data_IF_002176086830
#
_entry.id   IF_002176086830
#
_cell.length_a   1.000
_cell.length_b   1.000
_cell.length_c   1.000
_cell.angle_alpha   90.00
_cell.angle_beta   90.00
_cell.angle_gamma   90.00
#
_symmetry.space_group_name_H-M   'P 1'
#
loop_
_entity.id
_entity.type
_entity.pdbx_description
1 polymer ?
#
# COMPACT_ATOMS: atom_id res chain seq x y z
N UNK A 1 22.06 15.53 -16.86
CA UNK A 1 22.07 15.22 -15.20
C UNK A 1 21.65 16.79 -14.90
N UNK A 2 21.98 17.83 -15.25
CA UNK A 2 21.51 18.93 -14.37
C UNK A 2 19.89 19.64 -14.51
N UNK A 3 19.22 19.06 -15.52
CA UNK A 3 17.89 19.34 -15.86
C UNK A 3 16.56 18.26 -14.89
N UNK A 4 17.50 17.39 -14.65
CA UNK A 4 16.78 16.33 -13.52
C UNK A 4 16.90 16.70 -12.34
N UNK A 5 17.77 17.35 -11.22
CA UNK A 5 17.58 18.16 -10.33
C UNK A 5 16.54 18.92 -10.09
N UNK A 6 16.28 19.39 -10.98
CA UNK A 6 15.50 20.71 -10.85
C UNK A 6 13.88 20.11 -11.20
N UNK A 7 13.64 19.19 -11.49
CA UNK A 7 11.87 18.75 -11.28
C UNK A 7 11.92 18.05 -9.92
N UNK A 8 12.94 17.25 -9.31
CA UNK A 8 12.68 16.29 -8.26
C UNK A 8 12.53 17.61 -7.23
N UNK A 9 13.72 18.70 -7.00
CA UNK A 9 13.36 19.96 -6.28
C UNK A 9 12.09 20.59 -6.49
N UNK A 10 11.49 20.68 -7.28
CA UNK A 10 10.26 21.49 -7.25
C UNK A 10 8.77 20.40 -7.22
N UNK A 11 8.80 19.36 -7.27
CA UNK A 11 8.02 18.13 -6.50
C UNK A 11 8.07 18.37 -5.33
N UNK A 12 9.46 19.00 -4.70
CA UNK A 12 9.31 18.08 -3.27
C UNK A 12 9.15 20.02 -2.73
N UNK A 13 9.10 20.89 -3.26
CA UNK A 13 8.90 22.07 -2.14
C UNK A 13 7.15 22.81 -2.45
N UNK A 14 6.14 21.95 -3.09
CA UNK A 14 4.88 22.55 -2.63
C UNK A 14 3.79 21.94 -1.79
N UNK A 15 4.47 21.38 -0.59
CA UNK A 15 3.70 21.31 0.43
C UNK A 15 4.98 21.79 1.68
N UNK A 16 4.31 22.23 2.77
CA UNK A 16 5.63 22.62 4.00
C UNK A 16 5.58 21.07 5.17
N UNK A 17 4.83 20.21 4.98
CA UNK A 17 4.90 18.80 5.79
C UNK A 17 5.69 17.64 4.75
N UNK A 18 6.14 17.95 3.67
CA UNK A 18 6.50 16.44 2.81
C UNK A 18 7.98 15.86 3.13
N UNK A 19 9.17 16.86 3.87
CA UNK A 19 10.23 16.39 3.98
C UNK A 19 9.95 14.69 4.78
N UNK A 20 9.04 14.84 6.03
CA UNK A 20 9.37 13.47 6.86
C UNK A 20 9.06 12.53 6.50
N UNK A 21 7.71 12.51 5.52
CA UNK A 21 7.26 11.51 4.84
C UNK A 21 7.71 10.49 3.94
N UNK A 22 8.46 11.28 3.25
CA UNK A 22 9.62 10.66 2.21
C UNK A 22 10.80 10.86 2.76
N UNK A 23 11.45 11.25 3.65
CA UNK A 23 12.80 11.03 4.27
C UNK A 23 12.75 9.12 5.09
N UNK A 24 11.08 8.67 5.91
CA UNK A 24 10.52 7.66 6.05
C UNK A 24 10.44 7.26 5.40
N UNK A 25 10.21 6.87 3.68
CA UNK A 25 10.20 6.02 2.83
C UNK A 25 11.84 6.00 2.18
N UNK A 26 12.25 7.02 2.56
CA UNK A 26 14.45 6.84 2.06
C UNK A 26 14.73 6.23 2.79
N UNK A 27 14.53 5.90 4.39
CA UNK A 27 14.79 5.27 5.32
C UNK A 27 13.92 3.92 5.59
N UNK A 28 12.92 3.75 5.16
CA UNK A 28 12.74 2.27 4.42
C UNK A 28 13.14 1.70 3.40
N UNK A 29 13.56 2.33 2.23
CA UNK A 29 14.64 1.78 1.38
C UNK A 29 15.51 1.50 0.94
N UNK A 30 16.87 1.57 2.18
CA UNK A 30 18.07 0.61 2.20
C UNK A 30 18.34 -0.91 2.16
N UNK A 31 17.70 -1.45 2.84
CA UNK A 31 17.87 -2.73 3.30
C UNK A 31 16.66 -3.55 2.48
N UNK A 32 15.54 -3.14 2.48
CA UNK A 32 14.40 -4.11 1.61
C UNK A 32 14.74 -3.95 -0.50
N UNK A 33 15.59 -2.97 -0.89
CA UNK A 33 16.49 -2.82 -1.90
C UNK A 33 17.75 -3.43 -2.30
N UNK A 34 18.32 -3.90 -1.43
CA UNK A 34 19.77 -4.71 -2.14
C UNK A 34 19.30 -6.26 -2.40
N UNK A 35 18.33 -6.72 -2.58
CA UNK A 35 17.79 -7.85 -3.09
C UNK A 35 17.24 -7.21 -4.48
N UNK A 36 17.26 -5.99 -5.52
CA UNK A 36 16.61 -5.71 -6.62
C UNK A 36 17.64 -5.19 -7.24
N UNK A 37 17.74 -5.37 -8.69
CA UNK A 37 18.63 -4.69 -8.93
C UNK A 37 18.32 -3.01 -9.55
N UNK A 38 19.20 -2.22 -9.27
CA UNK A 38 19.32 -0.72 -8.96
C UNK A 38 18.32 -0.45 -10.19
N UNK A 39 18.34 -0.91 -11.53
CA UNK A 39 17.86 -0.94 -12.60
C UNK A 39 16.20 -0.87 -12.81
N UNK A 40 15.69 -1.88 -11.70
CA UNK A 40 14.41 -2.43 -11.33
C UNK A 40 13.94 -0.72 -10.82
N UNK A 41 14.54 -0.65 -9.35
CA UNK A 41 14.27 0.24 -8.94
C UNK A 41 14.27 2.07 -9.69
N UNK A 42 14.74 1.90 -9.97
CA UNK A 42 14.84 3.17 -11.31
C UNK A 42 13.93 3.35 -12.42
N UNK A 43 13.92 1.93 -12.35
CA UNK A 43 12.64 1.63 -13.89
C UNK A 43 11.33 1.64 -12.85
N UNK A 44 10.67 1.39 -11.80
CA UNK A 44 9.46 1.74 -11.49
C UNK A 44 9.33 3.12 -10.76
N UNK A 45 10.32 3.48 -10.48
CA UNK A 45 10.26 5.30 -9.98
C UNK A 45 10.27 6.31 -11.26
N UNK A 46 10.87 5.67 -12.45
CA UNK A 46 10.64 6.39 -13.79
C UNK A 46 9.10 6.35 -14.23
N UNK A 47 8.73 4.96 -13.88
CA UNK A 47 7.05 4.89 -14.49
C UNK A 47 6.05 5.59 -13.20
N UNK A 48 6.41 5.73 -12.02
CA UNK A 48 5.39 6.27 -10.96
C UNK A 48 6.29 8.09 -11.53
N UNK A 49 6.95 8.44 -11.58
CA UNK A 49 7.12 9.85 -12.21
C UNK A 49 6.55 9.97 -13.27
N UNK A 50 6.72 9.31 -14.51
CA UNK A 50 6.10 9.66 -15.75
C UNK A 50 4.21 9.25 -15.77
N UNK A 51 3.87 8.83 -14.82
CA UNK A 51 2.21 8.71 -14.02
C UNK A 51 1.69 10.42 -13.36
N UNK A 52 2.67 10.60 -12.86
CA UNK A 52 2.83 12.01 -11.91
C UNK A 52 2.73 12.90 -13.45
N UNK A 53 2.97 12.94 -14.17
CA UNK A 53 3.50 14.16 -15.34
C UNK A 53 2.12 14.00 -15.97
N UNK A 54 1.23 12.64 -16.05
CA UNK A 54 0.44 13.19 -17.05
C UNK A 54 -1.14 12.87 -16.06
N UNK A 55 -1.23 13.94 -15.87
CA UNK A 55 -2.64 14.15 -15.07
C UNK A 55 -4.00 13.93 -15.75
N UNK A 56 -3.79 13.32 -17.32
CA UNK A 56 -5.50 13.01 -17.73
C UNK A 56 -5.29 11.60 -17.38
N UNK A 57 -4.52 10.69 -17.58
CA UNK A 57 -4.20 9.46 -17.38
C UNK A 57 -4.19 9.22 -15.59
N UNK A 58 -4.17 10.11 -14.86
CA UNK A 58 -4.10 9.63 -13.64
C UNK A 58 -5.89 10.57 -13.36
N UNK A 59 -6.35 11.38 -13.63
CA UNK A 59 -7.83 11.23 -13.56
C UNK A 59 -8.61 9.81 -13.92
N UNK A 60 -8.30 9.72 -15.05
CA UNK A 60 -8.94 8.30 -15.73
C UNK A 60 -8.41 7.11 -14.16
N UNK A 61 -7.28 7.06 -13.47
CA UNK A 61 -7.25 6.27 -12.82
C UNK A 61 -7.99 6.39 -11.31
N UNK A 62 -7.99 7.40 -11.28
CA UNK A 62 -9.05 8.23 -9.94
C UNK A 62 -10.51 7.70 -10.35
N UNK A 63 -10.82 7.81 -11.74
CA UNK A 63 -12.46 7.55 -11.49
C UNK A 63 -12.40 6.17 -11.64
N UNK A 64 -11.80 5.45 -11.81
CA UNK A 64 -11.74 3.81 -12.25
C UNK A 64 -12.14 3.52 -10.77
N UNK A 65 -11.05 3.68 -10.16
CA UNK A 65 -10.96 3.78 -8.47
C UNK A 65 -12.11 3.89 -8.22
N UNK A 66 -13.03 5.21 -7.50
CA UNK A 66 -13.97 5.64 -7.26
C UNK A 66 -15.46 4.78 -7.64
N UNK A 67 -15.04 4.27 -8.92
CA UNK A 67 -16.01 3.45 -9.65
C UNK A 67 -16.18 2.13 -9.14
N UNK A 68 -15.03 0.75 -8.83
CA UNK A 68 -14.77 0.03 -7.97
C UNK A 68 -15.31 0.44 -6.55
N UNK A 69 -14.97 1.27 -6.07
CA UNK A 69 -15.28 1.35 -4.31
C UNK A 69 -17.09 1.46 -4.21
N UNK A 70 -17.12 1.91 -5.04
CA UNK A 70 -18.97 2.40 -4.73
C UNK A 70 -19.64 0.85 -5.11
N UNK A 71 -18.50 -0.23 -6.27
CA UNK A 71 -19.35 -0.81 -6.58
C UNK A 71 -18.88 -2.03 -5.69
N UNK A 72 -18.31 -1.76 -4.39
CA UNK A 72 -18.21 -2.44 -3.46
C UNK A 72 -18.68 -2.25 -2.43
N UNK A 73 -19.45 -1.27 -2.60
CA UNK A 73 -20.17 -0.34 -1.52
C UNK A 73 -19.08 -0.02 -0.18
N UNK A 74 -17.75 0.15 -0.70
CA UNK A 74 -16.68 1.40 0.08
C UNK A 74 -17.07 2.55 0.53
N UNK A 75 -17.39 3.09 1.88
CA UNK A 75 -18.03 4.29 1.82
C UNK A 75 -16.66 5.54 1.98
N UNK A 76 -16.41 5.25 1.00
CA UNK A 76 -14.73 6.69 0.98
C UNK A 76 -15.11 7.18 -0.99
N UNK A 77 -14.80 8.77 -0.43
CA UNK A 77 -14.98 10.06 -1.59
C UNK A 77 -13.13 9.68 -1.98
N UNK A 78 -13.00 9.35 -3.37
CA UNK A 78 -11.67 9.73 -4.08
C UNK A 78 -11.80 11.02 -5.00
N UNK A 79 -10.62 12.06 -4.48
CA UNK A 79 -10.62 13.16 -4.85
C UNK A 79 -9.29 13.68 -5.56
N UNK A 80 -9.65 14.41 -6.55
CA UNK A 80 -8.59 14.92 -7.20
C UNK A 80 -7.51 15.87 -5.99
N UNK A 81 -6.09 15.16 -5.39
CA UNK A 81 -5.33 16.02 -4.96
C UNK A 81 -5.26 17.81 -5.18
N UNK A 82 -5.62 18.00 -6.44
CA UNK A 82 -5.93 19.46 -6.63
C UNK A 82 -6.65 19.80 -5.57
N UNK A 83 -7.90 19.77 -5.14
CA UNK A 83 -9.03 20.10 -4.37
C UNK A 83 -8.32 19.67 -2.82
N UNK A 84 -7.80 20.78 -2.15
CA UNK A 84 -7.67 20.70 -0.85
C UNK A 84 -9.10 20.39 0.19
N UNK A 85 -9.25 19.66 0.67
CA UNK A 85 -10.40 19.20 1.91
C UNK A 85 -9.84 19.42 2.89
N UNK A 86 -10.04 20.09 4.15
CA UNK A 86 -9.62 20.15 5.16
C UNK A 86 -9.72 18.54 5.86
N UNK A 87 -9.05 18.11 6.25
CA UNK A 87 -8.78 16.73 6.88
C UNK A 87 -8.91 16.71 8.76
N UNK A 88 -10.19 16.54 9.22
CA UNK A 88 -9.92 16.01 11.08
C UNK A 88 -8.72 15.26 11.42
N UNK A 89 -7.93 16.70 12.51
CA UNK A 89 -6.25 15.57 12.84
C UNK A 89 -7.01 14.10 13.42
N UNK A 90 -6.07 13.27 13.72
CA UNK A 90 -6.48 11.81 13.44
C UNK A 90 -6.60 11.90 15.28
N UNK A 91 -5.99 12.97 15.73
CA UNK A 91 -5.89 13.07 17.57
C UNK A 91 -7.30 13.67 17.72
N UNK A 92 -8.19 14.26 17.21
CA UNK A 92 -9.02 14.78 17.46
C UNK A 92 -10.66 13.72 16.97
N UNK A 93 -10.32 12.92 16.12
CA UNK A 93 -11.09 11.52 16.29
C UNK A 93 -11.27 11.19 17.31
N UNK A 94 -12.64 10.65 17.81
CA UNK A 94 -13.50 9.87 18.33
C UNK A 94 -12.71 7.80 18.14
N UNK A 95 -12.82 7.19 19.13
CA UNK A 95 -12.34 6.69 19.03
C UNK A 95 -13.17 4.84 18.38
N UNK A 96 -14.44 5.46 18.16
CA UNK A 96 -15.47 5.43 16.87
C UNK A 96 -14.82 5.33 15.51
N UNK A 97 -15.04 6.56 15.53
CA UNK A 97 -14.08 7.21 14.10
C UNK A 97 -13.07 6.49 13.56
N UNK A 98 -12.15 6.67 14.53
CA UNK A 98 -10.72 5.86 13.92
C UNK A 98 -10.96 4.43 13.85
N UNK A 99 -12.19 3.65 14.32
CA UNK A 99 -11.64 2.06 13.97
C UNK A 99 -12.78 1.75 12.97
N UNK A 100 -13.67 2.77 12.74
CA UNK A 100 -14.23 2.97 11.25
C UNK A 100 -13.81 3.04 10.22
N UNK A 101 -12.69 4.21 10.32
CA UNK A 101 -12.15 4.60 9.40
C UNK A 101 -10.99 3.49 8.78
N UNK A 102 -10.19 3.10 10.30
CA UNK A 102 -9.31 2.01 9.93
C UNK A 102 -9.82 0.96 9.07
N UNK A 103 -10.84 0.75 9.36
CA UNK A 103 -11.69 -0.44 8.27
C UNK A 103 -11.93 -0.77 7.29
N UNK A 104 -12.25 1.09 6.86
CA UNK A 104 -12.68 1.63 5.47
C UNK A 104 -11.24 1.89 4.76
N UNK A 105 -10.27 2.22 4.91
CA UNK A 105 -8.60 1.86 4.99
C UNK A 105 -7.84 0.12 4.18
N UNK A 106 -8.67 -0.41 5.17
CA UNK A 106 -8.32 -1.50 4.98
C UNK A 106 -9.30 -2.59 3.48
N UNK A 107 -10.53 -1.77 3.64
CA UNK A 107 -11.09 -2.42 3.24
C UNK A 107 -10.84 -1.96 1.18
N UNK A 108 -10.08 -0.38 0.96
CA UNK A 108 -9.79 -0.17 0.37
C UNK A 108 -8.49 -0.23 -0.03
N UNK A 109 -7.70 -1.19 0.56
CA UNK A 109 -6.30 -1.96 0.42
C UNK A 109 -6.96 -3.02 -0.81
N UNK A 110 -7.83 -3.88 0.41
CA UNK A 110 -8.06 -5.28 -0.41
C UNK A 110 -8.95 -5.08 -1.72
N UNK A 111 -9.63 -3.80 -1.75
CA UNK A 111 -10.75 -3.65 -2.57
C UNK A 111 -9.79 -3.32 -4.43
N UNK A 112 -8.70 -2.40 -4.01
CA UNK A 112 -7.40 -2.21 -4.81
C UNK A 112 -6.72 -3.24 -5.62
N UNK A 113 -6.29 -4.28 -4.51
CA UNK A 113 -5.34 -5.57 -4.52
C UNK A 113 -6.44 -6.49 -5.48
N UNK A 114 -7.61 -6.92 -5.32
CA UNK A 114 -8.64 -8.05 -5.45
C UNK A 114 -9.12 -7.74 -6.71
N UNK A 115 -9.56 -6.16 -7.21
CA UNK A 115 -10.36 -6.18 -8.04
C UNK A 115 -10.08 -4.71 -9.19
N UNK A 116 -8.60 -5.14 -9.11
CA UNK A 116 -8.11 -4.03 -10.01
C UNK A 116 -6.84 -4.48 -10.18
N UNK A 117 -6.49 -4.62 -11.53
CA UNK A 117 -4.98 -4.28 -12.03
C UNK A 117 -3.86 -3.38 -11.70
N UNK A 118 -4.57 -2.39 -11.20
CA UNK A 118 -4.31 -0.90 -10.78
C UNK A 118 -4.38 -0.33 -9.78
N UNK A 119 -3.36 -0.07 -8.53
CA UNK A 119 -2.99 0.50 -7.34
C UNK A 119 -3.00 1.91 -6.94
N UNK A 120 -3.40 3.03 -6.67
CA UNK A 120 -2.84 3.98 -5.94
C UNK A 120 -2.02 3.60 -4.65
N UNK A 121 -0.98 4.01 -5.14
CA UNK A 121 -0.43 3.24 -3.02
C UNK A 121 -0.11 4.51 -2.11
N UNK A 122 -0.40 5.75 -2.69
CA UNK A 122 -0.92 7.01 -1.42
C UNK A 122 -1.59 6.69 -0.96
N UNK A 123 -1.51 5.56 0.53
CA UNK A 123 -2.12 6.01 1.48
C UNK A 123 -2.00 6.81 2.73
N UNK A 124 -0.76 7.51 2.32
CA UNK A 124 -0.21 8.05 3.70
C UNK A 124 -1.52 9.09 4.63
N UNK A 125 -0.90 9.34 5.86
CA UNK A 125 -1.89 9.73 6.91
C UNK A 125 -2.19 11.44 6.50
N UNK A 126 -1.74 11.74 5.69
CA UNK A 126 -2.08 13.26 5.23
C UNK A 126 -2.61 13.62 3.97
N UNK A 127 -3.11 12.40 3.39
CA UNK A 127 -3.89 12.11 2.02
C UNK A 127 -5.34 11.22 2.67
N UNK A 128 -5.47 10.89 3.98
CA UNK A 128 -6.97 10.10 3.70
C UNK A 128 -7.56 10.17 5.27
N UNK A 129 -8.61 10.78 5.41
CA UNK A 129 -8.72 11.06 6.56
C UNK A 129 -10.03 10.92 6.74
N UNK A 130 -11.02 12.00 7.61
CA UNK A 130 -12.21 12.49 7.57
C UNK A 130 -12.51 13.87 7.56
N UNK A 131 -13.46 14.54 6.95
CA UNK A 131 -13.77 15.45 6.88
C UNK A 131 -14.65 16.07 8.19
N UNK A 132 -15.02 17.44 8.11
CA UNK A 132 -16.21 18.14 8.89
C UNK A 132 -17.17 17.57 9.13
N UNK A 133 -17.87 16.67 8.21
CA UNK A 133 -19.16 16.26 7.93
C UNK A 133 -18.91 14.73 8.36
N UNK A 134 -17.77 14.24 8.86
CA UNK A 134 -17.55 12.74 9.16
C UNK A 134 -17.42 11.96 7.61
N UNK A 135 -17.12 12.26 6.29
CA UNK A 135 -17.31 11.65 5.35
C UNK A 135 -15.93 11.14 5.14
N UNK A 136 -15.11 9.67 4.98
CA UNK A 136 -13.94 9.26 4.63
C UNK A 136 -13.72 10.10 3.16
N UNK A 137 -12.57 10.85 3.15
CA UNK A 137 -12.14 11.00 2.12
C UNK A 137 -11.02 10.90 1.65
N UNK A 138 -10.18 10.53 0.65
CA UNK A 138 -8.73 10.10 0.06
C UNK A 138 -8.52 10.98 -1.20
N UNK A 139 -7.48 11.92 -1.37
CA UNK A 139 -6.82 12.86 -1.86
C UNK A 139 -5.07 12.38 -2.17
N UNK A 140 -5.33 11.08 -2.78
CA UNK A 140 -3.98 10.21 -2.80
C UNK A 140 -3.26 11.75 -4.26
N UNK A 141 -1.80 11.58 -3.95
CA UNK A 141 -0.95 12.33 -5.39
C UNK A 141 -0.89 10.92 -6.38
N UNK A 142 -0.58 11.85 -7.59
CA UNK A 142 -0.63 10.53 -8.61
C UNK A 142 0.51 10.01 -8.61
N UNK A 143 0.57 8.86 -7.31
CA UNK A 143 1.34 7.72 -7.46
C UNK A 143 0.57 6.46 -7.55
N UNK A 144 0.95 5.63 -8.65
CA UNK A 144 -0.26 4.58 -8.88
C UNK A 144 1.02 3.78 -9.78
N UNK A 145 0.38 2.22 -9.80
CA UNK A 145 0.72 1.75 -10.72
C UNK A 145 0.07 0.91 -11.15
N UNK A 146 0.16 0.11 -12.22
CA UNK A 146 -0.33 -1.25 -12.91
C UNK A 146 0.53 -2.18 -12.58
N UNK A 147 -0.04 -3.07 -11.52
CA UNK A 147 0.32 -4.55 -11.63
C UNK A 147 0.81 -5.55 -12.55
N UNK A 148 2.08 -6.38 -12.53
CA UNK A 148 2.54 -7.29 -13.73
C UNK A 148 1.24 -8.23 -13.27
N UNK A 149 0.56 -8.75 -13.67
CA UNK A 149 -0.58 -9.82 -13.56
C UNK A 149 0.07 -11.21 -13.39
N UNK A 150 1.36 -11.45 -13.07
CA UNK A 150 1.67 -12.72 -12.43
C UNK A 150 2.00 -12.31 -11.71
N UNK A 151 2.60 -11.13 -10.84
CA UNK A 151 2.91 -10.63 -9.69
C UNK A 151 1.71 -10.44 -8.65
N UNK A 152 0.52 -9.76 -9.17
CA UNK A 152 -0.59 -9.49 -8.74
C UNK A 152 -1.27 -11.12 -8.79
N UNK A 153 -1.23 -11.62 -9.29
CA UNK A 153 -1.85 -13.14 -8.93
C UNK A 153 -1.19 -14.09 -7.91
N UNK A 154 -0.03 -14.11 -7.61
CA UNK A 154 0.83 -14.77 -6.76
C UNK A 154 0.49 -13.92 -5.53
N UNK A 155 0.34 -12.60 -5.71
CA UNK A 155 -0.05 -11.93 -4.44
C UNK A 155 -1.33 -11.87 -3.66
N UNK A 156 -2.24 -12.56 -4.99
CA UNK A 156 -3.73 -12.59 -4.28
C UNK A 156 -3.63 -14.23 -3.47
N UNK A 157 -3.24 -14.93 -3.99
CA UNK A 157 -3.22 -16.46 -3.83
C UNK A 157 -2.59 -16.54 -2.47
N UNK A 158 -1.70 -15.47 -1.90
CA UNK A 158 -0.81 -16.21 -0.62
C UNK A 158 -1.77 -15.17 0.18
N UNK A 159 -2.42 -14.07 -0.07
CA UNK A 159 -3.28 -13.88 0.79
C UNK A 159 -4.85 -14.39 0.84
N UNK A 160 -5.40 -14.94 -0.19
CA UNK A 160 -6.32 -16.09 -0.42
C UNK A 160 -6.24 -16.92 0.50
N UNK A 161 -4.97 -18.08 0.25
CA UNK A 161 -4.26 -19.14 0.87
C UNK A 161 -4.44 -18.45 2.71
N UNK A 162 -3.77 -17.41 2.92
CA UNK A 162 -3.53 -17.05 4.08
C UNK A 162 -5.05 -17.04 5.02
N UNK A 163 -5.64 -16.33 4.18
CA UNK A 163 -7.28 -16.11 5.08
C UNK A 163 -8.08 -17.05 5.10
N UNK A 164 -8.14 -18.10 4.28
CA UNK A 164 -9.22 -19.45 3.55
C UNK A 164 -8.27 -20.44 4.53
N UNK A 165 -7.39 -20.42 5.36
CA UNK A 165 -6.48 -21.17 5.63
C UNK A 165 -6.01 -22.62 4.48
N UNK A 166 -5.96 -22.29 3.45
CA UNK A 166 -4.97 -23.06 2.34
C UNK A 166 -3.81 -22.76 2.22
N UNK A 167 -3.05 -23.81 2.65
CA UNK A 167 -1.98 -23.59 2.52
C UNK A 167 -1.39 -24.03 1.58
N UNK A 168 -1.63 -24.95 0.79
CA UNK A 168 -1.14 -25.22 -0.19
C UNK A 168 -0.92 -24.14 -1.51
N UNK A 169 -2.26 -23.31 -1.57
CA UNK A 169 -2.54 -22.05 -2.42
C UNK A 169 -1.79 -20.73 -1.47
N UNK A 170 -1.36 -20.94 -0.45
CA UNK A 170 -0.27 -19.97 0.09
C UNK A 170 1.15 -20.39 -0.41
N UNK A 171 1.53 -21.23 -0.34
CA UNK A 171 3.19 -22.01 -0.76
C UNK A 171 3.06 -22.15 -2.22
N UNK A 172 2.47 -22.14 -2.96
CA UNK A 172 2.21 -21.49 -4.86
C UNK A 172 2.49 -20.27 -4.99
N UNK A 173 1.75 -19.19 -4.12
CA UNK A 173 2.18 -18.27 -4.22
C UNK A 173 3.01 -17.20 -3.96
N UNK A 174 3.73 -18.11 -2.71
CA UNK A 174 5.30 -17.07 -2.32
C UNK A 174 5.76 -17.74 -3.48
N UNK A 175 6.35 -19.11 -3.53
CA UNK A 175 6.84 -19.54 -4.61
C UNK A 175 6.76 -18.96 -5.66
N UNK A 176 6.16 -18.36 -6.55
CA UNK A 176 5.41 -17.85 -7.46
C UNK A 176 5.79 -16.26 -7.50
N UNK A 177 5.74 -15.51 -6.17
CA UNK A 177 6.59 -14.69 -5.85
C UNK A 177 8.15 -14.60 -5.71
N UNK A 178 8.72 -16.02 -5.80
CA UNK A 178 9.97 -16.13 -5.84
C UNK A 178 10.42 -16.24 -4.00
N UNK A 179 9.57 -15.92 -3.31
CA UNK A 179 9.73 -15.81 -1.74
C UNK A 179 9.62 -17.11 -0.82
N UNK A 180 9.92 -17.92 -1.53
CA UNK A 180 10.48 -19.38 -1.02
C UNK A 180 9.96 -19.99 0.05
N UNK A 181 10.92 -20.17 1.10
CA UNK A 181 11.29 -20.50 2.42
C UNK A 181 11.09 -19.16 3.48
N UNK A 182 11.30 -18.10 2.46
CA UNK A 182 11.85 -16.67 3.38
C UNK A 182 10.06 -16.84 3.02
N UNK A 183 8.93 -17.07 2.92
CA UNK A 183 7.42 -16.57 2.86
C UNK A 183 6.89 -17.09 4.25
N UNK A 184 7.37 -17.96 5.23
CA UNK A 184 7.22 -17.53 6.69
C UNK A 184 7.90 -16.35 7.51
N UNK A 185 8.03 -16.01 7.04
CA UNK A 185 8.19 -13.98 7.40
C UNK A 185 7.14 -13.65 7.09
N UNK A 186 6.90 -13.35 5.89
CA UNK A 186 5.13 -12.55 5.59
C UNK A 186 3.93 -13.65 6.59
N UNK A 187 4.07 -14.81 6.51
CA UNK A 187 3.32 -15.05 7.78
C UNK A 187 2.80 -14.75 9.09
N UNK A 188 4.40 -14.50 9.28
CA UNK A 188 4.51 -13.86 11.06
C UNK A 188 4.17 -12.15 10.72
N UNK A 189 4.65 -11.66 9.77
CA UNK A 189 3.84 -10.33 9.15
C UNK A 189 2.47 -9.91 8.89
N UNK A 190 1.75 -11.19 7.94
CA UNK A 190 0.48 -10.63 7.75
C UNK A 190 -0.34 -11.28 9.44
N UNK A 191 0.30 -11.76 10.40
CA UNK A 191 0.15 -12.36 11.58
C UNK A 191 -0.18 -13.20 11.80
N UNK A 192 0.09 -13.53 13.42
CA UNK A 192 -0.42 -15.16 14.50
C UNK A 192 -1.73 -14.89 14.35
N UNK A 193 -2.49 -15.52 14.61
CA UNK A 193 -4.09 -16.18 14.90
C UNK A 193 -4.85 -15.48 13.74
N UNK A 194 -6.55 -15.40 13.96
CA UNK A 194 -7.49 -14.96 13.04
C UNK A 194 -7.90 -13.63 12.85
N UNK A 195 -6.73 -12.52 12.56
CA UNK A 195 -6.77 -11.67 12.23
C UNK A 195 -7.60 -10.83 12.67
N UNK A 196 -8.66 -10.26 13.81
CA UNK A 196 -9.19 -9.73 14.01
C UNK A 196 -9.38 -8.95 15.06
N UNK A 197 -7.96 -8.64 15.31
CA UNK A 197 -7.71 -7.58 16.39
C UNK A 197 -6.27 -7.59 16.21
N UNK A 198 -6.15 -6.80 14.97
CA UNK A 198 -4.68 -6.53 14.55
C UNK A 198 -4.47 -4.90 14.97
N UNK A 199 -3.03 -5.05 15.47
CA UNK A 199 -2.66 -3.45 15.63
C UNK A 199 -1.54 -3.18 14.71
N UNK A 200 -1.58 -1.69 14.20
CA UNK A 200 -0.32 -1.73 12.93
C UNK A 200 0.81 -1.11 14.30
N UNK A 201 1.85 -1.61 13.30
CA UNK A 201 3.44 -1.30 13.50
C UNK A 201 4.20 -0.96 12.29
N UNK A 202 4.73 0.51 11.68
CA UNK A 202 5.46 0.54 11.05
C UNK A 202 6.63 -0.15 11.25
N UNK A 203 7.22 0.34 12.48
CA UNK A 203 8.85 -0.53 13.12
C UNK A 203 8.63 -2.03 12.89
N UNK A 204 7.36 -2.90 13.31
CA UNK A 204 7.53 -4.01 12.65
C UNK A 204 7.33 -4.30 11.46
N UNK A 205 7.01 -3.60 10.89
CA UNK A 205 6.74 -4.13 9.50
C UNK A 205 8.53 -3.77 8.61
N UNK A 206 8.89 -2.78 8.86
CA UNK A 206 10.51 -2.86 8.94
C UNK A 206 11.14 -3.46 9.28
N UNK A 207 11.05 -4.17 10.30
CA UNK A 207 11.92 -4.94 10.94
C UNK A 207 11.65 -7.04 10.18
N UNK A 208 10.32 -6.92 9.85
CA UNK A 208 10.25 -8.05 8.70
C UNK A 208 10.47 -7.57 7.46
N UNK A 209 10.45 -6.63 6.91
CA UNK A 209 11.13 -6.26 5.42
C UNK A 209 12.46 -6.57 5.52
N UNK A 210 13.28 -6.43 6.79
CA UNK A 210 14.94 -6.60 7.00
C UNK A 210 14.84 -7.91 6.89
N UNK A 211 14.51 -9.00 7.75
CA UNK A 211 14.75 -9.86 7.95
C UNK A 211 14.34 -10.73 6.93
N UNK A 212 13.16 -10.47 6.09
CA UNK A 212 13.03 -11.21 4.16
C UNK A 212 14.14 -10.79 3.62
N UNK A 213 14.40 -9.49 3.76
CA UNK A 213 16.27 -9.27 2.88
C UNK A 213 16.88 -10.23 3.36
N UNK A 214 17.15 -10.48 4.47
CA UNK A 214 18.67 -10.90 4.71
C UNK A 214 18.55 -12.46 4.47
N UNK A 215 17.46 -12.75 4.22
CA UNK A 215 16.65 -14.22 4.31
C UNK A 215 17.35 -14.40 2.81
N UNK A 216 16.70 -13.38 2.02
CA UNK A 216 17.17 -14.10 0.42
C UNK A 216 18.79 -13.46 -0.09
N UNK A 217 19.51 -12.44 0.59
CA UNK A 217 20.46 -12.05 0.63
C UNK A 217 21.56 -13.32 0.04
N UNK A 218 20.77 -14.91 0.48
CA UNK A 218 21.30 -15.87 0.41
C UNK A 218 20.85 -16.77 -0.63
N UNK A 219 19.90 -16.65 -1.39
CA UNK A 219 19.34 -17.21 -2.82
C UNK A 219 19.38 -17.12 -3.85
N UNK A 220 19.90 -17.53 -5.16
CA UNK A 220 19.74 -17.02 -6.22
C UNK A 220 18.63 -16.63 -7.13
N UNK A 221 18.06 -15.45 -7.15
CA UNK A 221 16.99 -15.08 -8.04
C UNK A 221 16.42 -13.84 -7.62
N UNK A 222 15.55 -12.80 -8.58
CA UNK A 222 15.68 -11.57 -8.26
C UNK A 222 14.19 -11.51 -7.80
N UNK A 223 14.11 -10.63 -6.99
CA UNK A 223 12.34 -10.16 -6.85
C UNK A 223 11.74 -9.37 -7.93
N UNK A 224 10.62 -9.70 -7.87
CA UNK A 224 9.58 -9.38 -9.20
C UNK A 224 9.80 -7.27 -8.96
N UNK A 225 9.91 -6.68 -10.35
CA UNK A 225 9.96 -5.56 -10.15
C UNK A 225 8.58 -4.84 -9.05
N UNK A 226 7.80 -5.42 -9.46
CA UNK A 226 6.89 -4.59 -8.72
C UNK A 226 6.56 -4.95 -7.24
N UNK A 227 7.89 -5.81 -5.97
CA UNK A 227 7.90 -5.75 -5.21
C UNK A 227 8.19 -4.27 -4.64
N UNK A 228 8.98 -3.49 -5.06
CA UNK A 228 9.50 -2.00 -4.91
C UNK A 228 8.02 -1.38 -4.58
N UNK A 229 6.94 -0.94 -5.68
CA UNK A 229 5.70 -0.67 -5.42
C UNK A 229 4.62 -1.14 -4.56
N UNK A 230 4.71 -1.95 -4.08
CA UNK A 230 4.12 -3.04 -3.09
C UNK A 230 4.89 -2.55 -1.77
N UNK A 231 6.00 -2.81 -1.52
CA UNK A 231 6.60 -2.37 0.11
C UNK A 231 5.96 -0.73 0.09
N UNK A 232 6.19 0.36 -0.69
CA UNK A 232 5.96 1.37 -0.30
C UNK A 232 3.94 1.57 -0.15
N UNK A 233 3.28 0.63 -0.70
CA UNK A 233 1.92 0.66 -0.69
C UNK A 233 1.45 0.14 1.22
N UNK A 234 2.28 -0.64 1.16
CA UNK A 234 2.09 -1.65 2.59
C UNK A 234 2.92 -0.63 3.76
N UNK A 235 3.63 0.18 3.40
CA UNK A 235 4.46 1.26 4.27
C UNK A 235 3.17 2.81 4.10
N UNK A 236 2.96 2.77 3.63
CA UNK A 236 1.57 3.94 3.54
C UNK A 236 0.96 3.32 4.22
N UNK A 237 0.36 2.52 4.53
CA UNK A 237 -0.78 1.37 4.72
C UNK A 237 -0.84 1.25 6.32
N UNK A 238 0.72 0.87 6.74
CA UNK A 238 1.03 0.66 8.29
C UNK A 238 0.94 2.13 8.84
N UNK A 239 1.56 3.24 8.07
CA UNK A 239 1.16 4.45 8.55
C UNK A 239 0.24 5.01 9.20
N UNK A 240 -0.47 5.14 7.99
CA UNK A 240 -1.91 5.27 8.17
C UNK A 240 -3.16 4.51 9.10
N UNK A 241 -2.90 3.47 9.82
CA UNK A 241 -3.62 2.33 10.00
C UNK A 241 -2.80 2.56 11.84
N UNK A 242 -1.25 3.06 11.84
CA UNK A 242 -0.40 3.06 13.01
C UNK A 242 -1.56 4.41 13.99
N UNK A 243 -1.42 5.28 13.04
CA UNK A 243 -1.77 6.98 13.25
C UNK A 243 -3.17 6.87 14.22
N UNK A 244 -3.88 5.62 13.55
CA UNK A 244 -5.20 5.46 14.32
C UNK A 244 -5.20 4.74 15.54
N UNK A 245 -3.88 4.50 15.99
CA UNK A 245 -3.75 4.10 17.25
C UNK A 245 -4.75 3.25 17.83
N UNK A 246 -5.63 2.02 16.94
CA UNK A 246 -6.85 1.01 17.23
C UNK A 246 -6.23 -0.72 17.01
N UNK A 247 -7.24 -1.56 17.24
CA UNK A 247 -6.98 -2.68 16.61
C UNK A 247 -8.24 -2.38 15.63
N UNK A 248 -8.16 -3.64 14.72
CA UNK A 248 -8.75 -3.40 13.20
C UNK A 248 -9.02 -4.96 12.84
N UNK A 249 -9.91 -5.44 12.98
CA UNK A 249 -10.23 -6.73 11.75
C UNK A 249 -10.21 -6.82 10.59
N UNK A 250 -8.53 -7.42 10.12
CA UNK A 250 -7.92 -7.57 8.75
C UNK A 250 -8.97 -8.47 8.09
N UNK A 251 -9.29 -9.56 8.66
CA UNK A 251 -9.45 -10.80 7.83
C UNK A 251 -11.22 -10.56 7.47
N UNK A 252 -11.86 -9.77 8.49
CA UNK A 252 -13.36 -8.88 8.06
C UNK A 252 -13.35 -7.94 6.47
N UNK A 253 -11.79 -7.34 6.79
CA UNK A 253 -11.62 -6.64 5.61
C UNK A 253 -11.68 -7.30 4.38
N UNK A 254 -10.56 -8.49 4.62
CA UNK A 254 -10.17 -9.55 3.16
C UNK A 254 -11.69 -9.92 2.72
N UNK A 255 -12.72 -10.43 3.51
CA UNK A 255 -13.88 -11.18 3.24
C UNK A 255 -14.74 -10.39 2.73
N UNK A 256 -14.88 -8.78 2.79
CA UNK A 256 -15.31 -8.18 2.20
C UNK A 256 -15.65 -8.50 0.59
N UNK A 257 -13.88 -7.87 0.37
CA UNK A 257 -13.13 -7.56 -0.60
C UNK A 257 -12.97 -8.66 -1.80
N UNK A 258 -13.03 -9.96 -1.12
CA UNK A 258 -12.58 -11.69 -1.81
C UNK A 258 -14.00 -11.95 -2.24
N UNK A 259 -13.79 -11.81 -3.51
CA UNK A 259 -14.86 -12.56 -4.37
C UNK A 259 -14.50 -13.63 -4.73
N UNK A 260 -15.01 -15.12 -4.44
CA UNK A 260 -15.07 -16.36 -5.42
C UNK A 260 -15.67 -16.02 -6.16
N UNK A 261 -14.78 -16.02 -7.65
CA UNK A 261 -15.48 -15.87 -9.19
C UNK A 261 -15.46 -17.85 -9.42
#
# INVERSE_FOLDING_TARGET
MRHYETHISRFLRSSTRPKREWSALLDLVPSGFDLLSTKQVAHQALEMMSNAANSKRYTCVLSSTQATLRSTRIPILVEDNRRERPLVPYSDLKRTQRRWLGQVILQLYFAQLFQSDTAVIDLWPSRLGVDAAGDAIWNPRPVYIRWDTRFVAALRDVYAGFFLDDESRFEDGLSRLGLGSAGGLLLRHLGQGNQRGVRFSAAHLQSTLRELSDLRLGQPGSLHRNFVAFGLYLASLHEVLESLECTLDVRSAFMRSYRQD
#
